data_IF_027525463648
#
_entry.id   IF_027525463648
#
_cell.length_a   1.000
_cell.length_b   1.000
_cell.length_c   1.000
_cell.angle_alpha   90.00
_cell.angle_beta   90.00
_cell.angle_gamma   90.00
#
_symmetry.space_group_name_H-M   'P 1'
#
loop_
_entity.id
_entity.type
_entity.pdbx_description
1 polymer ?
#
# COMPACT_ATOMS: atom_id res chain seq x y z
N UNK A 1 -7.91 -17.48 17.13
CA UNK A 1 -8.49 -16.64 16.64
C UNK A 1 -9.64 -15.80 16.82
N UNK A 2 -10.45 -16.63 17.64
CA UNK A 2 -12.24 -16.03 18.72
C UNK A 2 -11.36 -14.56 19.40
N UNK A 3 -10.48 -14.59 20.02
CA UNK A 3 -10.10 -13.29 20.85
C UNK A 3 -9.81 -11.95 20.13
N UNK A 4 -9.80 -12.04 18.43
CA UNK A 4 -9.40 -10.71 17.97
C UNK A 4 -11.09 -9.90 17.54
N UNK A 5 -11.90 -10.53 17.62
CA UNK A 5 -13.61 -10.79 17.44
C UNK A 5 -13.60 -9.60 18.32
N UNK A 6 -13.56 -9.82 19.92
CA UNK A 6 -14.40 -8.68 20.78
C UNK A 6 -13.61 -7.37 20.82
N UNK A 7 -12.39 -7.13 19.87
CA UNK A 7 -11.32 -5.61 20.19
C UNK A 7 -12.51 -4.74 19.65
N UNK A 8 -12.23 -3.33 19.80
CA UNK A 8 -13.10 -2.34 19.23
C UNK A 8 -12.40 -2.29 17.48
N UNK A 9 -13.26 -2.22 16.65
CA UNK A 9 -13.35 -2.00 15.35
C UNK A 9 -13.25 -0.45 14.89
N UNK A 10 -12.92 -0.29 13.54
CA UNK A 10 -12.68 1.16 12.95
C UNK A 10 -13.65 0.52 11.83
N UNK A 11 -14.61 1.29 11.48
CA UNK A 11 -15.93 1.44 10.75
C UNK A 11 -15.27 2.45 9.89
N UNK A 12 -15.28 2.15 8.04
CA UNK A 12 -14.80 2.91 7.58
C UNK A 12 -15.44 2.14 6.31
N UNK A 13 -15.16 3.29 4.89
CA UNK A 13 -15.03 2.68 3.36
C UNK A 13 -13.93 3.08 2.97
N UNK A 14 -13.25 1.20 3.07
CA UNK A 14 -11.99 0.66 2.99
C UNK A 14 -11.69 0.93 1.08
N UNK A 15 -10.86 1.75 0.88
CA UNK A 15 -10.20 1.61 -0.87
C UNK A 15 -9.04 0.25 -0.94
N UNK A 16 -9.32 -0.81 -1.87
CA UNK A 16 -8.71 -1.70 -1.83
C UNK A 16 -7.48 -0.95 -2.80
N UNK A 17 -6.41 -0.46 -2.23
CA UNK A 17 -5.71 0.36 -2.51
C UNK A 17 -4.09 0.04 -2.97
N UNK A 18 -4.06 -1.39 -2.99
CA UNK A 18 -2.70 -2.25 -3.50
C UNK A 18 -2.69 -2.91 -3.48
N UNK A 19 -2.01 -4.30 -3.85
CA UNK A 19 -2.14 -5.96 -3.60
C UNK A 19 -0.59 -6.41 -4.19
N UNK A 20 0.07 -7.07 -3.65
CA UNK A 20 1.19 -7.79 -3.77
C UNK A 20 0.76 -9.31 -3.39
N UNK A 21 1.41 -10.19 -4.13
CA UNK A 21 1.59 -11.96 -4.33
C UNK A 21 2.91 -12.48 -4.30
N UNK A 22 2.97 -13.31 -4.13
CA UNK A 22 4.47 -14.16 -3.80
C UNK A 22 3.94 -15.75 -3.39
N UNK A 23 5.18 -16.21 -3.73
CA UNK A 23 4.95 -17.70 -3.34
C UNK A 23 6.41 -18.31 -2.63
N UNK A 24 6.26 -18.95 -1.58
CA UNK A 24 7.28 -19.49 -0.99
C UNK A 24 7.44 -21.17 -0.87
N UNK A 25 7.86 -21.68 -1.44
CA UNK A 25 7.95 -23.29 -1.38
C UNK A 25 6.57 -23.63 -1.91
N UNK A 26 5.36 -24.15 -1.27
CA UNK A 26 4.29 -24.67 -1.82
C UNK A 26 3.16 -23.59 -1.27
N UNK A 27 3.18 -22.70 0.04
CA UNK A 27 2.76 -21.56 0.80
C UNK A 27 2.60 -20.61 -0.36
N UNK A 28 1.45 -19.88 -1.25
CA UNK A 28 0.79 -19.14 -1.80
C UNK A 28 0.70 -18.00 -1.14
N UNK A 29 1.25 -16.63 -0.86
CA UNK A 29 0.69 -15.91 -0.07
C UNK A 29 0.07 -14.20 -0.81
N UNK A 30 -0.74 -13.54 0.09
CA UNK A 30 -0.97 -12.30 -0.95
C UNK A 30 -1.20 -11.23 0.29
N UNK A 31 -0.81 -10.11 -0.28
CA UNK A 31 -0.76 -8.94 0.78
C UNK A 31 -1.43 -7.93 0.20
N UNK A 32 -2.90 -7.32 1.15
CA UNK A 32 -3.61 -6.48 0.64
C UNK A 32 -3.99 -5.20 1.49
N UNK A 33 -3.61 -4.32 1.22
CA UNK A 33 -3.79 -2.76 1.33
C UNK A 33 -4.86 -2.37 0.88
N UNK A 34 -5.44 -1.87 2.47
CA UNK A 34 -6.50 -0.85 2.39
C UNK A 34 -6.24 0.21 2.64
N UNK A 35 -7.41 1.12 2.01
CA UNK A 35 -6.76 2.88 2.92
C UNK A 35 -8.39 3.17 3.29
N UNK A 36 -8.83 3.82 4.08
CA UNK A 36 -9.65 4.28 5.32
C UNK A 36 -9.83 5.67 4.55
N UNK A 37 -11.16 6.08 3.78
CA UNK A 37 -12.00 7.11 3.11
C UNK A 37 -11.98 8.33 4.67
N UNK A 38 -12.22 7.67 6.13
CA UNK A 38 -12.66 9.29 6.43
C UNK A 38 -11.33 9.25 7.50
N UNK A 39 -11.03 7.71 7.89
CA UNK A 39 -9.42 8.30 8.56
C UNK A 39 -8.12 7.77 8.38
N UNK A 40 -8.48 8.32 6.58
CA UNK A 40 -6.61 8.01 6.42
C UNK A 40 -5.82 6.83 6.47
N UNK A 41 -6.36 5.85 7.28
CA UNK A 41 -5.69 4.57 7.98
C UNK A 41 -5.53 3.69 6.80
N UNK A 42 -4.21 3.39 6.97
CA UNK A 42 -3.68 1.95 6.24
C UNK A 42 -3.83 0.74 7.11
N UNK A 43 -4.39 0.01 6.23
CA UNK A 43 -4.65 -1.83 7.03
C UNK A 43 -4.21 -2.49 5.85
N UNK A 44 -3.34 -3.33 6.23
CA UNK A 44 -3.12 -4.91 5.65
C UNK A 44 -3.87 -6.10 6.23
N UNK A 45 -4.49 -6.21 4.90
CA UNK A 45 -4.97 -7.92 4.85
C UNK A 45 -3.77 -8.97 4.22
N UNK A 46 -3.93 -10.05 5.42
CA UNK A 46 -2.99 -11.04 4.97
C UNK A 46 -3.66 -12.42 4.29
N UNK A 47 -3.70 -13.00 3.25
CA UNK A 47 -4.45 -14.55 3.28
C UNK A 47 -3.26 -15.02 2.59
N UNK A 48 -3.59 -16.50 2.72
CA UNK A 48 -2.35 -17.82 2.82
C UNK A 48 -3.33 -19.02 1.97
N UNK A 49 -2.13 -19.38 1.21
CA UNK A 49 -3.38 -20.31 0.49
C UNK A 49 -1.89 -21.44 0.23
N UNK A 50 -2.54 -22.74 0.29
CA UNK A 50 -1.43 -24.06 -0.16
C UNK A 50 -1.97 -24.99 -1.23
N UNK A 51 -0.70 -25.15 -1.46
CA UNK A 51 -0.73 -25.88 -2.97
C UNK A 51 -1.52 -25.62 -3.81
N UNK A 52 -2.50 -26.57 -4.66
CA UNK A 52 -3.29 -25.94 -5.67
C UNK A 52 -4.69 -24.84 -4.74
N UNK A 53 -4.72 -24.83 -4.11
CA UNK A 53 -6.06 -23.68 -3.90
C UNK A 53 -5.71 -22.46 -4.02
N UNK A 54 -6.70 -21.44 -4.30
CA UNK A 54 -6.99 -20.38 -4.47
C UNK A 54 -7.10 -19.56 -3.32
N UNK A 55 -7.03 -18.42 -3.00
CA UNK A 55 -7.49 -17.53 -2.47
C UNK A 55 -9.11 -17.62 -1.81
N UNK A 56 -9.36 -17.67 -0.53
CA UNK A 56 -10.96 -17.29 -0.38
C UNK A 56 -11.81 -16.15 -0.82
N UNK A 57 -11.17 -14.89 -0.61
CA UNK A 57 -11.31 -13.80 -0.53
C UNK A 57 -11.15 -13.31 -1.76
N UNK A 58 -12.04 -12.46 -2.26
CA UNK A 58 -11.19 -12.00 -3.29
C UNK A 58 -11.44 -10.00 -3.44
N UNK A 59 -9.83 -9.68 -3.37
CA UNK A 59 -9.73 -8.49 -3.33
C UNK A 59 -9.45 -7.56 -4.32
N UNK A 60 -10.35 -7.34 -4.81
CA UNK A 60 -9.80 -6.03 -6.67
C UNK A 60 -9.36 -4.73 -6.17
N UNK A 61 -8.14 -4.43 -6.32
CA UNK A 61 -7.68 -2.80 -6.65
C UNK A 61 -8.50 -1.77 -7.25
N UNK A 62 -9.17 -1.00 -6.37
CA UNK A 62 -9.64 0.48 -6.52
C UNK A 62 -11.42 0.37 -6.61
N UNK A 63 -11.48 -1.06 -6.05
CA UNK A 63 -12.77 -1.75 -5.36
C UNK A 63 -13.27 -0.80 -3.59
N UNK A 64 -14.23 -0.72 -3.20
CA UNK A 64 -14.61 0.22 -2.36
C UNK A 64 -15.40 -1.07 -1.24
N UNK A 65 -15.09 -1.39 -0.05
CA UNK A 65 -15.96 -1.67 0.90
C UNK A 65 -15.91 -1.56 1.77
N UNK A 66 -17.25 -1.24 2.32
CA UNK A 66 -17.93 -0.58 3.55
C UNK A 66 -17.81 -1.87 4.48
N UNK A 67 -17.20 -1.23 5.84
CA UNK A 67 -17.39 -2.19 6.67
C UNK A 67 -16.82 -1.87 8.03
N UNK A 68 -16.52 -2.69 8.71
CA UNK A 68 -15.42 -3.05 10.38
C UNK A 68 -14.23 -3.46 10.20
N UNK A 69 -13.12 -3.15 10.50
CA UNK A 69 -11.63 -3.81 9.84
C UNK A 69 -11.73 -3.79 11.82
N UNK A 70 -11.08 -4.88 12.38
CA UNK A 70 -10.24 -5.13 14.00
C UNK A 70 -8.94 -5.14 12.94
N UNK A 71 -7.80 -4.32 13.94
CA UNK A 71 -6.70 -4.76 13.95
C UNK A 71 -5.94 -5.54 15.06
N UNK A 72 -5.00 -6.48 14.33
CA UNK A 72 -4.21 -7.21 15.04
C UNK A 72 -3.47 -6.47 16.38
N UNK A 73 -3.60 -6.73 17.38
CA UNK A 73 -2.63 -6.10 18.93
C UNK A 73 -1.29 -6.55 18.34
N UNK A 74 -0.65 -5.40 18.67
CA UNK A 74 1.36 -5.98 18.66
C UNK A 74 1.48 -4.37 17.67
N UNK A 75 2.97 -4.55 17.44
CA UNK A 75 3.78 -2.94 17.22
C UNK A 75 3.29 -1.93 16.07
N UNK A 76 3.30 -2.70 14.99
CA UNK A 76 2.78 -2.00 14.12
C UNK A 76 1.82 -1.77 13.68
N UNK A 77 0.40 -2.21 14.70
CA UNK A 77 -1.39 -2.14 13.99
C UNK A 77 -1.32 -1.82 13.05
N UNK A 78 -1.10 -2.45 11.72
CA UNK A 78 -1.59 -2.57 10.48
C UNK A 78 -2.00 -3.53 9.66
N UNK A 79 -1.90 -5.11 10.67
CA UNK A 79 -2.71 -6.17 9.95
C UNK A 79 -3.81 -5.75 10.82
N UNK A 80 -4.86 -6.49 9.83
CA UNK A 80 -6.32 -6.35 10.25
C UNK A 80 -7.49 -7.32 9.38
N UNK A 81 -8.67 -7.63 9.62
CA UNK A 81 -9.51 -8.56 9.30
C UNK A 81 -10.61 -7.65 9.55
N UNK A 82 -11.37 -8.26 8.23
CA UNK A 82 -13.01 -7.64 8.39
C UNK A 82 -13.67 -8.46 9.34
N UNK A 83 -14.10 -7.60 10.32
CA UNK A 83 -15.46 -7.96 11.15
C UNK A 83 -16.78 -8.28 10.50
N UNK A 84 -16.94 -7.81 9.23
CA UNK A 84 -17.86 -7.84 8.46
C UNK A 84 -17.89 -6.22 7.33
N UNK A 85 -18.19 -6.62 6.10
CA UNK A 85 -17.99 -6.21 5.02
C UNK A 85 -18.98 -6.12 3.94
N UNK A 86 -19.36 -5.15 3.13
CA UNK A 86 -20.12 -4.84 1.85
C UNK A 86 -19.37 -4.18 1.24
N UNK A 87 -19.10 -4.95 -0.42
CA UNK A 87 -19.06 -3.49 -1.38
C UNK A 87 -19.91 -2.33 -1.73
N UNK A 88 -19.05 -1.27 -1.72
CA UNK A 88 -19.88 -0.26 -1.61
C UNK A 88 -19.72 0.41 -3.41
N UNK A 89 -20.47 1.00 -3.73
CA UNK A 89 -20.99 1.32 -4.70
C UNK A 89 -20.54 3.08 -4.91
N UNK A 90 -20.27 3.63 -3.62
CA UNK A 90 -20.24 5.05 -3.65
C UNK A 90 -18.97 5.49 -4.24
N UNK A 91 -18.47 7.04 -4.29
CA UNK A 91 -17.53 7.24 -5.18
C UNK A 91 -16.42 7.08 -3.72
N UNK A 92 -15.48 6.98 -3.89
CA UNK A 92 -14.08 7.66 -2.75
C UNK A 92 -13.78 8.45 -2.92
N UNK A 93 -14.00 8.99 -1.56
CA UNK A 93 -12.79 10.11 -1.66
C UNK A 93 -11.68 10.14 -1.09
N UNK A 94 -10.25 10.07 -1.90
CA UNK A 94 -9.05 9.51 -1.54
C UNK A 94 -8.54 10.81 -0.29
N UNK A 95 -8.03 10.57 0.96
CA UNK A 95 -7.94 11.40 2.10
C UNK A 95 -6.28 11.68 1.10
N UNK A 96 -5.58 13.10 1.69
CA UNK A 96 -4.63 13.41 1.13
C UNK A 96 -3.55 12.21 1.35
N UNK A 97 -2.13 12.03 0.80
CA UNK A 97 -1.28 11.08 0.97
C UNK A 97 -0.58 11.83 1.62
N UNK A 98 1.43 11.74 1.60
CA UNK A 98 2.03 12.81 1.96
C UNK A 98 2.40 13.52 0.98
N UNK A 99 2.80 14.77 1.11
CA UNK A 99 3.14 15.83 0.22
C UNK A 99 4.47 15.22 -0.25
N UNK A 100 5.60 15.40 0.35
CA UNK A 100 7.36 14.92 0.49
C UNK A 100 7.78 13.65 1.05
N UNK A 101 8.91 13.39 0.58
CA UNK A 101 9.09 11.64 0.60
C UNK A 101 9.64 12.10 2.75
N UNK A 102 9.88 13.36 3.22
CA UNK A 102 10.29 13.75 4.29
C UNK A 102 9.51 13.88 4.99
N UNK A 103 8.12 14.12 4.68
CA UNK A 103 6.42 13.77 6.13
C UNK A 103 6.48 12.70 5.90
N UNK A 104 6.50 12.04 5.08
CA UNK A 104 6.42 10.12 4.75
C UNK A 104 7.90 9.69 5.82
N UNK A 105 9.41 10.17 5.80
CA UNK A 105 10.24 9.69 6.66
C UNK A 105 9.77 10.00 7.99
N UNK A 106 8.90 11.01 8.73
CA UNK A 106 8.83 10.99 10.29
C UNK A 106 8.03 10.43 10.56
N UNK A 107 6.95 10.12 9.50
CA UNK A 107 6.09 8.76 10.12
C UNK A 107 6.70 7.13 10.37
N UNK A 108 6.99 6.97 9.28
CA UNK A 108 8.13 5.59 9.08
C UNK A 108 8.90 5.52 10.71
N UNK A 109 9.72 7.10 11.02
CA UNK A 109 10.48 6.61 11.66
C UNK A 109 9.77 6.34 13.09
N UNK A 110 8.12 7.45 13.16
CA UNK A 110 8.09 6.63 14.56
C UNK A 110 7.33 5.29 14.54
N UNK A 111 6.82 4.71 12.97
CA UNK A 111 6.25 3.36 13.34
C UNK A 111 7.27 2.56 13.76
N UNK A 112 8.60 2.42 12.91
CA UNK A 112 9.91 1.95 13.20
C UNK A 112 10.36 1.83 14.71
N UNK A 113 10.41 3.24 15.48
CA UNK A 113 10.67 2.85 16.53
C UNK A 113 9.16 2.38 17.89
N UNK A 114 8.37 2.13 17.11
CA UNK A 114 7.12 1.82 17.57
C UNK A 114 7.16 -0.03 17.39
N UNK A 115 7.64 -0.40 16.17
CA UNK A 115 8.46 -2.27 15.84
C UNK A 115 9.74 -2.12 15.23
N UNK A 116 10.71 -2.60 15.78
CA UNK A 116 11.61 -2.69 15.23
C UNK A 116 11.57 -3.71 14.09
N UNK A 117 10.73 -4.50 13.65
CA UNK A 117 10.52 -5.23 12.79
C UNK A 117 9.90 -5.17 11.82
N UNK A 118 9.35 -3.86 11.60
CA UNK A 118 8.71 -3.04 10.26
C UNK A 118 8.96 -3.65 9.11
N UNK A 119 8.94 -4.97 8.41
CA UNK A 119 9.08 -4.95 7.00
C UNK A 119 7.99 -4.41 5.98
N UNK A 120 7.75 -3.59 6.20
CA UNK A 120 7.13 -2.59 4.84
C UNK A 120 5.81 -1.52 5.68
N UNK A 121 6.30 -0.48 5.29
CA UNK A 121 5.44 1.00 5.60
C UNK A 121 4.51 1.26 4.41
N UNK A 122 3.03 1.44 4.42
CA UNK A 122 2.56 1.82 3.45
C UNK A 122 2.52 3.32 3.56
N UNK A 123 3.14 3.88 2.10
CA UNK A 123 3.11 5.09 2.02
C UNK A 123 2.31 5.50 0.50
N UNK A 124 0.91 6.11 0.65
CA UNK A 124 0.80 7.07 -0.92
C UNK A 124 1.28 8.37 -0.55
N UNK A 125 2.53 8.22 -1.77
CA UNK A 125 2.97 9.40 -1.85
C UNK A 125 2.53 10.51 -3.28
N UNK A 126 1.98 11.81 -2.91
CA UNK A 126 1.89 12.82 -3.68
C UNK A 126 2.52 13.18 -4.71
N UNK A 127 2.69 13.67 -5.85
CA UNK A 127 3.29 14.85 -6.62
C UNK A 127 4.48 13.85 -6.66
N UNK A 128 5.27 12.72 -7.04
CA UNK A 128 6.10 11.99 -7.15
C UNK A 128 6.29 11.90 -8.95
N UNK A 129 7.38 12.12 -8.65
CA UNK A 129 8.26 11.61 -10.23
C UNK A 129 8.67 10.49 -10.34
N UNK A 130 8.45 9.79 -11.78
CA UNK A 130 8.79 8.38 -11.33
C UNK A 130 11.00 9.05 -13.05
N UNK A 131 11.48 8.23 -12.09
CA UNK A 131 13.03 8.33 -13.20
C UNK A 131 13.79 7.14 -13.38
N UNK A 132 14.46 7.47 -14.54
CA UNK A 132 15.51 6.07 -14.31
C UNK A 132 16.75 6.89 -14.90
N UNK A 133 17.56 6.40 -14.30
CA UNK A 133 18.94 6.76 -14.52
C UNK A 133 20.32 5.78 -15.14
N UNK A 134 20.33 5.84 -15.95
CA UNK A 134 21.69 5.02 -17.13
C UNK A 134 22.86 4.81 -15.80
N UNK A 135 23.14 5.93 -15.35
CA UNK A 135 24.71 6.60 -15.16
C UNK A 135 24.67 5.60 -12.98
N UNK A 136 23.47 5.10 -12.46
CA UNK A 136 23.60 4.88 -11.92
C UNK A 136 23.34 3.42 -11.91
N UNK A 137 23.94 2.32 -12.06
CA UNK A 137 23.69 1.11 -12.81
C UNK A 137 22.24 0.36 -13.42
N UNK A 138 21.82 1.83 -14.22
CA UNK A 138 20.24 1.82 -14.80
C UNK A 138 19.60 1.41 -13.76
N UNK A 139 19.17 2.09 -12.54
CA UNK A 139 18.10 1.89 -11.67
C UNK A 139 17.05 2.75 -11.75
N UNK A 140 15.93 2.63 -11.33
CA UNK A 140 14.72 2.85 -10.94
C UNK A 140 14.41 3.55 -9.62
N UNK A 141 14.08 5.22 -10.11
CA UNK A 141 14.38 6.15 -9.15
C UNK A 141 12.46 6.70 -9.05
N UNK A 142 12.30 6.87 -7.52
CA UNK A 142 10.94 8.27 -7.77
C UNK A 142 11.75 9.48 -6.36
N UNK A 143 11.39 10.73 -7.17
CA UNK A 143 11.53 12.03 -6.96
C UNK A 143 10.35 12.80 -6.50
N UNK A 144 10.76 13.29 -4.88
CA UNK A 144 9.19 14.55 -4.56
C UNK A 144 9.70 15.71 -5.47
N UNK A 145 8.48 16.67 -5.07
CA UNK A 145 8.47 18.23 -5.35
C UNK A 145 9.73 18.59 -4.58
N UNK A 146 10.60 18.37 -3.62
CA UNK A 146 12.04 18.46 -2.92
C UNK A 146 13.44 17.86 -3.66
N UNK A 147 13.45 17.16 -4.93
CA UNK A 147 14.66 16.55 -5.33
C UNK A 147 14.77 15.41 -4.59
N UNK A 148 14.02 15.06 -3.53
CA UNK A 148 14.86 13.84 -2.56
C UNK A 148 14.30 12.63 -3.53
N UNK A 149 15.26 12.12 -3.51
CA UNK A 149 15.10 10.98 -4.38
C UNK A 149 15.20 9.19 -3.12
N UNK A 150 14.08 8.71 -4.04
CA UNK A 150 14.06 7.08 -2.99
C UNK A 150 14.23 5.93 -4.24
N UNK A 151 14.95 5.16 -3.88
CA UNK A 151 14.99 3.86 -4.72
C UNK A 151 14.20 3.24 -5.21
N UNK A 152 13.57 2.57 -6.50
CA UNK A 152 12.80 1.66 -6.40
C UNK A 152 12.99 0.32 -6.03
N UNK A 153 12.39 -0.58 -5.50
CA UNK A 153 12.85 -1.87 -4.84
C UNK A 153 13.41 -3.08 -6.58
N UNK A 154 12.79 -2.75 -7.34
CA UNK A 154 13.53 -3.26 -8.69
C UNK A 154 13.06 -2.29 -9.57
N UNK A 155 14.53 -2.24 -10.25
CA UNK A 155 14.29 -1.16 -11.65
C UNK A 155 13.41 -1.22 -12.93
N UNK A 156 12.68 -2.44 -12.84
CA UNK A 156 11.27 -2.81 -13.81
C UNK A 156 10.22 -1.95 -13.15
N UNK A 157 10.11 -2.09 -11.91
CA UNK A 157 9.05 -1.66 -11.89
C UNK A 157 8.73 0.35 -12.07
N UNK A 158 9.64 1.04 -12.65
CA UNK A 158 9.99 2.61 -13.31
C UNK A 158 8.93 2.45 -14.72
N UNK A 159 9.23 1.16 -15.37
CA UNK A 159 8.65 1.84 -16.98
C UNK A 159 6.59 2.03 -16.72
N UNK A 160 6.22 1.05 -15.71
CA UNK A 160 4.65 1.06 -15.26
C UNK A 160 4.37 2.77 -14.94
N UNK A 161 4.96 2.90 -14.09
CA UNK A 161 5.37 4.35 -13.55
C UNK A 161 5.36 5.67 -14.86
N UNK A 162 6.48 5.10 -15.29
CA UNK A 162 6.66 6.15 -16.43
C UNK A 162 5.36 6.04 -17.20
N UNK A 163 4.74 5.30 -17.89
CA UNK A 163 3.77 5.33 -18.70
C UNK A 163 2.60 5.89 -18.43
N UNK A 164 2.22 5.44 -16.54
CA UNK A 164 0.98 6.36 -16.82
C UNK A 164 1.27 7.64 -16.07
N UNK A 165 2.17 8.14 -15.83
CA UNK A 165 3.02 9.29 -15.49
C UNK A 165 2.59 10.54 -16.69
N UNK A 166 3.75 9.90 -17.88
CA UNK A 166 3.74 10.43 -19.03
C UNK A 166 4.57 12.18 -18.89
N UNK A 167 5.52 11.39 -18.10
CA UNK A 167 6.60 12.34 -17.06
C UNK A 167 6.33 13.49 -16.77
N UNK A 168 5.05 13.46 -15.78
CA UNK A 168 4.12 14.57 -15.10
C UNK A 168 4.03 13.77 -13.89
N UNK A 169 4.13 14.83 -12.56
CA UNK A 169 4.05 13.92 -11.17
C UNK A 169 2.67 13.24 -11.04
N UNK A 170 2.81 12.38 -10.53
CA UNK A 170 1.66 11.52 -10.21
C UNK A 170 1.91 10.83 -8.76
N UNK A 171 0.52 10.28 -8.23
CA UNK A 171 0.38 10.18 -7.14
C UNK A 171 0.18 8.19 -6.94
N UNK A 172 1.07 7.75 -5.93
CA UNK A 172 1.70 6.41 -6.19
C UNK A 172 1.68 5.72 -4.56
N UNK A 173 0.94 4.39 -4.32
CA UNK A 173 0.64 3.87 -3.25
C UNK A 173 1.42 2.84 -3.75
N UNK A 174 2.50 2.12 -2.17
CA UNK A 174 3.27 1.16 -2.25
C UNK A 174 4.05 1.06 -0.50
N UNK A 175 4.77 -0.03 -0.54
CA UNK A 175 5.62 -0.44 0.67
C UNK A 175 6.86 0.01 0.25
N UNK A 176 7.72 0.86 1.39
CA UNK A 176 8.59 0.87 2.22
C UNK A 176 9.72 -0.02 3.10
N UNK A 177 10.57 -0.60 2.42
CA UNK A 177 11.14 -1.14 3.78
C UNK A 177 12.11 -0.51 4.67
N UNK A 178 12.08 0.69 4.19
CA UNK A 178 13.86 1.31 4.97
C UNK A 178 14.59 1.68 4.47
N UNK A 179 14.98 1.25 3.12
CA UNK A 179 15.91 1.03 1.95
C UNK A 179 15.28 1.68 0.35
N UNK A 180 14.11 0.93 0.11
CA UNK A 180 13.80 0.81 -1.01
C UNK A 180 12.42 1.02 -1.30
N UNK A 181 11.63 1.41 -2.27
CA UNK A 181 10.08 1.55 -2.36
C UNK A 181 9.50 0.56 -3.15
N UNK A 182 8.44 -0.34 -3.25
CA UNK A 182 7.91 -0.80 -4.13
C UNK A 182 6.39 -0.71 -4.09
N UNK A 183 6.32 0.21 -5.66
CA UNK A 183 4.83 0.56 -6.13
C UNK A 183 3.61 -0.53 -6.39
N UNK A 184 3.14 -0.02 -5.54
CA UNK A 184 1.65 -1.25 -5.62
C UNK A 184 1.15 -0.63 -6.93
N UNK A 185 0.28 0.67 -6.77
CA UNK A 185 -0.70 1.36 -7.93
C UNK A 185 0.28 2.44 -7.77
N UNK A 186 -1.03 3.32 -9.07
CA UNK A 186 -0.99 4.54 -8.87
C UNK A 186 -2.47 5.15 -9.31
N UNK A 187 -2.31 6.73 -8.59
CA UNK A 187 -3.87 6.92 -8.60
C UNK A 187 -3.78 8.21 -9.27
N UNK A 188 -4.72 7.89 -10.63
CA UNK A 188 -4.93 9.41 -11.57
C UNK A 188 -6.18 9.46 -12.23
N UNK A 189 -6.61 10.32 -11.85
CA UNK A 189 -7.77 11.07 -12.66
C UNK A 189 -8.93 10.38 -11.80
N UNK A 190 -8.57 10.10 -10.47
CA UNK A 190 -9.90 9.53 -9.20
C UNK A 190 -9.46 8.08 -9.50
N UNK A 191 -8.91 7.29 -10.32
CA UNK A 191 -9.02 5.83 -10.58
C UNK A 191 -7.77 5.32 -9.91
N UNK A 192 -7.92 4.64 -9.42
CA UNK A 192 -6.31 2.92 -8.91
C UNK A 192 -6.06 1.98 -10.09
N UNK A 193 -4.90 2.25 -10.34
CA UNK A 193 -4.10 1.01 -11.63
C UNK A 193 -3.18 0.10 -10.89
N UNK A 194 -3.60 -0.95 -10.43
CA UNK A 194 -2.45 -1.53 -9.97
C UNK A 194 -1.12 -2.16 -11.06
N UNK A 195 0.16 -2.12 -9.96
CA UNK A 195 1.12 -2.63 -11.20
C UNK A 195 1.70 -3.76 -11.29
#
# INVERSE_FOLDING_TARGET
>A
QEQIMAQPGVRDNWLVIGQQSGTEEQLTYRRTWLRGETTGRCALLLDFAYGRQGFDAQWVVGSVLQGELIFYPGTTGQRARFRQQTPSRAPYESPPGYPDLTAAGVDYAKALAASPWLNGFPLLLEEITPLFREEAEGSGWIVDQRRQLMPLARTDQVWPLLAHSGGRPITVFGEYNGETFSPLSVITEGRVFAL
#
